data_IF_358162617942
#
_entry.id   IF_358162617942
#
_cell.length_a   1.000
_cell.length_b   1.000
_cell.length_c   1.000
_cell.angle_alpha   90.00
_cell.angle_beta   90.00
_cell.angle_gamma   90.00
#
_symmetry.space_group_name_H-M   'P 1'
#
loop_
_entity.id
_entity.type
_entity.pdbx_description
1 polymer ?
#
# COMPACT_ATOMS: atom_id res chain seq x y z
N UNK A 1 17.42 23.89 3.52
CA UNK A 1 16.32 23.88 2.80
C UNK A 1 15.05 23.20 3.47
N UNK A 2 14.26 24.14 2.94
CA UNK A 2 12.63 23.19 3.19
C UNK A 2 11.88 23.12 2.55
N UNK A 3 10.97 22.15 2.16
CA UNK A 3 10.18 21.28 1.01
C UNK A 3 8.76 21.80 1.64
N UNK A 4 7.91 23.14 0.79
CA UNK A 4 6.72 23.75 1.18
C UNK A 4 5.42 22.96 0.05
N UNK A 5 4.98 22.45 0.50
CA UNK A 5 3.30 22.62 -0.92
C UNK A 5 2.45 23.40 -0.64
N UNK A 6 1.94 24.26 -1.47
CA UNK A 6 1.41 25.33 -1.80
C UNK A 6 -0.03 24.49 -1.90
N UNK A 7 -0.92 25.82 -1.73
CA UNK A 7 -2.49 25.30 -2.03
C UNK A 7 -2.66 24.95 -3.34
N UNK A 8 -1.81 25.56 -4.33
CA UNK A 8 -2.08 25.37 -5.70
C UNK A 8 -1.35 23.78 -6.38
N UNK A 9 -1.06 22.93 -5.41
CA UNK A 9 -0.52 22.09 -5.16
C UNK A 9 1.40 21.63 -5.96
N UNK A 10 1.83 23.24 -6.25
CA UNK A 10 3.28 23.16 -6.59
C UNK A 10 4.05 23.12 -5.41
N UNK A 11 5.38 22.61 -5.32
CA UNK A 11 6.26 22.34 -4.29
C UNK A 11 7.42 23.41 -4.54
N UNK A 12 7.81 24.15 -3.44
CA UNK A 12 8.70 24.81 -3.31
C UNK A 12 10.05 24.44 -2.32
N UNK A 13 11.33 25.16 -2.73
CA UNK A 13 12.37 25.25 -1.93
C UNK A 13 11.83 26.33 -0.64
N UNK A 14 12.76 27.03 0.32
CA UNK A 14 12.45 27.99 1.48
C UNK A 14 13.46 27.38 1.97
N UNK A 15 14.71 28.88 2.19
CA UNK A 15 15.58 28.71 2.99
C UNK A 15 15.34 28.66 4.63
N UNK A 16 15.24 27.51 4.97
CA UNK A 16 15.31 27.83 7.19
C UNK A 16 15.13 28.83 7.44
N UNK A 17 16.39 29.93 7.16
CA UNK A 17 16.52 31.09 7.49
C UNK A 17 15.84 32.06 7.65
N UNK A 18 14.98 31.82 6.46
CA UNK A 18 13.70 33.01 5.91
C UNK A 18 12.38 32.48 6.91
N UNK A 19 12.61 31.22 7.47
CA UNK A 19 10.92 31.29 8.72
C UNK A 19 11.12 32.20 9.59
N UNK A 20 9.98 32.51 9.53
CA UNK A 20 9.74 33.45 10.87
C UNK A 20 8.24 33.30 11.73
N UNK A 21 7.76 31.80 11.22
CA UNK A 21 6.29 31.52 11.47
C UNK A 21 6.42 29.70 11.13
N UNK A 22 5.79 28.84 12.06
CA UNK A 22 4.94 27.72 11.21
C UNK A 22 4.00 27.10 12.32
N UNK A 23 2.65 26.96 11.61
CA UNK A 23 2.22 26.43 12.66
C UNK A 23 1.89 24.97 11.76
N UNK A 24 1.08 24.03 12.66
CA UNK A 24 0.93 22.43 12.32
C UNK A 24 -0.63 23.29 12.33
N UNK A 25 -1.19 22.87 10.70
CA UNK A 25 -2.85 22.41 10.48
C UNK A 25 -3.35 21.21 11.09
N UNK A 26 -4.58 21.17 11.63
CA UNK A 26 -5.26 20.14 12.11
C UNK A 26 -5.32 18.84 11.53
N UNK A 27 -5.12 17.28 11.49
CA UNK A 27 -5.21 16.32 10.65
C UNK A 27 -6.75 16.14 10.14
N UNK A 28 -6.81 15.31 8.77
CA UNK A 28 -8.05 14.98 8.76
C UNK A 28 -7.92 13.85 8.89
N UNK A 29 -9.45 13.53 9.54
CA UNK A 29 -9.66 11.27 10.10
C UNK A 29 -9.40 10.92 8.62
N UNK A 30 -8.84 9.63 8.25
CA UNK A 30 -8.83 8.86 7.04
C UNK A 30 -10.01 7.89 7.49
N UNK A 31 -11.21 8.28 6.90
CA UNK A 31 -12.28 7.30 7.08
C UNK A 31 -11.69 5.87 6.18
N UNK A 32 -12.00 4.77 7.42
CA UNK A 32 -12.17 3.37 6.62
C UNK A 32 -13.09 2.55 6.52
N UNK A 33 -13.27 2.57 5.31
CA UNK A 33 -14.94 1.92 4.49
C UNK A 33 -14.01 0.44 4.47
N UNK A 34 -15.15 -0.72 5.00
CA UNK A 34 -14.58 -2.41 5.42
C UNK A 34 -15.24 -2.54 3.82
N UNK A 35 -14.54 -3.07 3.07
CA UNK A 35 -14.68 -4.29 1.73
C UNK A 35 -15.31 -5.44 2.34
N UNK A 36 -16.94 -5.49 2.18
CA UNK A 36 -17.64 -6.79 2.12
C UNK A 36 -16.88 -8.05 1.13
N UNK A 37 -16.69 -8.88 1.69
CA UNK A 37 -16.27 -10.22 0.49
C UNK A 37 -17.58 -11.30 0.68
N UNK A 38 -17.54 -11.80 -0.28
CA UNK A 38 -18.96 -13.28 -0.31
C UNK A 38 -17.80 -15.02 -0.14
N UNK A 39 -18.32 -14.87 0.96
CA UNK A 39 -17.23 -16.60 1.31
C UNK A 39 -18.25 -17.73 0.56
N UNK A 40 -18.97 -17.73 -0.62
CA UNK A 40 -19.10 -18.66 -1.46
C UNK A 40 -18.37 -18.74 -2.36
N UNK A 41 -17.52 -17.29 -2.70
CA UNK A 41 -16.54 -17.84 -3.95
C UNK A 41 -15.41 -18.25 -3.46
N UNK A 42 -14.31 -18.44 -4.52
CA UNK A 42 -12.96 -19.16 -4.13
C UNK A 42 -12.46 -18.42 -3.71
N UNK A 43 -11.65 -19.52 -2.31
CA UNK A 43 -10.49 -18.66 -1.58
C UNK A 43 -9.21 -18.48 -2.63
N UNK A 44 -8.89 -16.91 -2.17
CA UNK A 44 -7.75 -16.49 -3.13
C UNK A 44 -6.71 -16.08 -2.35
N UNK A 45 -5.19 -16.15 -2.23
CA UNK A 45 -4.75 -15.80 -0.96
C UNK A 45 -3.30 -14.98 -2.31
N UNK A 46 -3.13 -13.90 -1.60
CA UNK A 46 -2.03 -12.54 -2.27
C UNK A 46 -0.83 -12.68 -1.51
N UNK A 47 0.42 -13.42 -2.12
CA UNK A 47 1.60 -13.19 -1.31
C UNK A 47 2.31 -12.11 -1.74
N UNK A 48 2.63 -10.92 -1.45
CA UNK A 48 3.16 -10.10 -1.63
C UNK A 48 4.72 -10.05 -1.07
N UNK A 49 5.65 -9.29 -1.89
CA UNK A 49 7.10 -9.46 -1.75
C UNK A 49 7.57 -7.85 -1.70
N UNK A 50 6.65 -7.08 -1.83
CA UNK A 50 6.81 -5.25 -2.33
C UNK A 50 5.76 -5.62 -3.12
N UNK A 51 6.86 -4.68 -4.38
CA UNK A 51 5.72 -3.99 -5.33
C UNK A 51 5.08 -3.12 -5.49
N UNK A 52 4.36 -2.52 -6.78
CA UNK A 52 3.39 -1.26 -6.63
C UNK A 52 2.06 -1.27 -7.12
N UNK A 53 1.75 -2.71 -6.86
CA UNK A 53 0.36 -3.53 -7.69
C UNK A 53 -1.06 -2.47 -6.77
N UNK A 54 -0.87 -2.31 -6.06
CA UNK A 54 -1.86 -1.30 -4.98
C UNK A 54 -1.06 0.18 -4.27
N UNK A 55 -0.31 0.57 -5.45
CA UNK A 55 0.18 1.53 -4.90
C UNK A 55 -0.49 2.84 -5.44
N UNK A 56 -0.88 3.80 -4.52
CA UNK A 56 -1.72 4.99 -4.16
C UNK A 56 -1.03 5.86 -4.04
N UNK A 57 -1.35 7.23 -4.57
CA UNK A 57 -1.04 8.90 -4.49
C UNK A 57 -2.03 9.21 -3.82
N UNK A 58 -1.39 9.68 -2.32
CA UNK A 58 -2.16 10.75 -1.87
C UNK A 58 -1.64 12.61 -2.57
N UNK A 59 -2.83 13.10 -3.46
CA UNK A 59 -2.68 13.99 -4.19
C UNK A 59 -2.50 15.01 -3.14
N UNK A 60 -3.09 15.25 -2.03
CA UNK A 60 -2.58 16.35 -0.73
C UNK A 60 -1.40 16.21 -0.69
N UNK A 61 -0.21 15.14 0.21
CA UNK A 61 0.76 14.97 0.36
C UNK A 61 1.48 14.94 -1.21
N UNK A 62 1.04 14.26 -2.65
CA UNK A 62 1.96 14.08 -3.57
C UNK A 62 3.07 12.74 -2.96
N UNK A 63 2.71 12.27 -1.96
CA UNK A 63 3.58 10.58 -1.69
C UNK A 63 2.85 9.29 -2.14
N UNK A 64 3.90 8.74 -2.74
CA UNK A 64 2.76 7.61 -3.13
C UNK A 64 3.22 6.43 -1.73
N UNK A 65 1.77 5.64 -1.22
CA UNK A 65 2.59 4.50 -0.85
C UNK A 65 1.54 3.22 -1.62
N UNK A 66 2.83 2.04 -0.92
CA UNK A 66 2.13 0.72 -1.01
C UNK A 66 1.18 0.53 -0.16
N UNK A 67 0.18 -0.37 -0.56
CA UNK A 67 -1.08 -0.69 0.01
C UNK A 67 -0.72 -2.34 -0.10
N UNK A 68 -0.51 -3.12 1.20
CA UNK A 68 -0.20 -4.43 1.10
C UNK A 68 -1.45 -5.56 1.75
N UNK A 69 -2.21 -4.68 2.41
CA UNK A 69 -3.70 -5.53 2.83
C UNK A 69 -4.43 -5.91 1.89
N UNK A 70 -5.11 -7.19 1.95
CA UNK A 70 -6.34 -7.57 1.01
C UNK A 70 -7.29 -6.29 0.39
N UNK A 71 -7.64 -5.41 2.22
CA UNK A 71 -8.68 -4.59 1.96
C UNK A 71 -8.33 -3.32 0.70
N UNK A 72 -7.18 -2.78 0.79
CA UNK A 72 -6.84 -2.27 0.03
C UNK A 72 -6.48 -1.88 -1.25
N UNK A 73 -6.04 -3.52 -1.78
CA UNK A 73 -5.99 -4.07 -2.97
C UNK A 73 -7.46 -3.86 -3.32
N UNK A 74 -8.50 -4.48 -2.74
CA UNK A 74 -10.34 -4.93 -3.15
C UNK A 74 -10.71 -3.54 -3.28
N UNK A 75 -10.38 -2.57 -2.59
CA UNK A 75 -10.49 -0.87 -2.58
C UNK A 75 -9.63 -0.09 -3.85
N UNK A 76 -8.89 -0.61 -4.07
CA UNK A 76 -7.73 -0.25 -5.47
C UNK A 76 -8.75 -0.95 -6.50
N UNK A 77 -9.55 -2.24 -6.39
CA UNK A 77 -9.63 -3.21 -7.57
C UNK A 77 -10.63 -3.21 -7.04
N UNK A 78 -11.93 -2.98 -7.25
CA UNK A 78 -13.22 -3.24 -6.83
C UNK A 78 -13.79 -4.47 -7.58
N UNK A 79 -13.57 -4.42 -8.63
CA UNK A 79 -14.04 -5.65 -9.39
C UNK A 79 -13.50 -7.32 -8.91
N UNK A 80 -12.02 -7.18 -8.10
CA UNK A 80 -11.90 -9.04 -7.69
C UNK A 80 -12.87 -9.44 -6.90
N UNK A 81 -13.94 -8.30 -6.14
CA UNK A 81 -14.69 -8.65 -5.37
C UNK A 81 -15.65 -9.95 -5.66
N UNK A 82 -15.73 -9.55 -6.92
CA UNK A 82 -16.56 -10.85 -7.43
C UNK A 82 -15.97 -12.09 -8.09
N UNK A 83 -14.75 -12.14 -7.92
CA UNK A 83 -14.19 -13.19 -8.37
C UNK A 83 -13.74 -14.31 -7.38
N UNK A 84 -13.42 -13.65 -6.56
CA UNK A 84 -12.83 -14.51 -4.96
C UNK A 84 -13.34 -14.12 -3.82
N UNK A 85 -13.08 -15.08 -2.72
CA UNK A 85 -12.58 -14.38 -1.40
C UNK A 85 -10.96 -13.69 -1.02
N UNK A 86 -10.79 -13.37 -0.95
CA UNK A 86 -9.14 -12.91 -0.70
C UNK A 86 -8.64 -12.48 0.43
N UNK A 87 -7.57 -13.32 0.69
CA UNK A 87 -6.50 -13.14 1.93
C UNK A 87 -5.39 -12.91 1.21
N UNK A 88 -4.64 -12.20 2.13
CA UNK A 88 -3.68 -11.18 1.83
C UNK A 88 -1.97 -11.45 2.52
N UNK A 89 -0.92 -11.77 2.07
CA UNK A 89 0.08 -11.93 3.50
C UNK A 89 1.29 -11.39 2.63
N UNK A 90 1.83 -10.48 3.71
CA UNK A 90 2.75 -9.67 3.51
C UNK A 90 4.27 -10.65 3.86
N UNK A 91 4.75 -11.04 3.09
CA UNK A 91 6.24 -11.50 3.09
C UNK A 91 7.49 -10.89 3.08
N UNK A 92 7.51 -10.04 2.46
CA UNK A 92 8.50 -9.19 2.50
C UNK A 92 7.77 -7.98 1.76
N UNK A 93 8.86 -6.47 1.92
CA UNK A 93 8.91 -5.50 1.04
C UNK A 93 10.08 -4.36 0.56
N UNK A 94 10.48 -5.38 -0.76
CA UNK A 94 11.63 -5.67 -1.19
C UNK A 94 11.86 -4.77 -2.85
N UNK A 95 12.67 -4.44 -3.12
CA UNK A 95 12.30 -3.76 -4.50
C UNK A 95 12.94 -5.46 -5.43
N UNK A 96 12.49 -5.68 -6.44
CA UNK A 96 12.92 -6.79 -7.17
C UNK A 96 14.65 -7.00 -7.29
N UNK A 97 14.93 -5.79 -7.38
CA UNK A 97 16.83 -5.75 -7.50
C UNK A 97 17.42 -6.23 -6.39
N UNK A 98 16.51 -6.48 -5.31
CA UNK A 98 17.14 -7.05 -4.01
C UNK A 98 16.79 -8.15 -3.40
N UNK A 99 16.14 -8.82 -4.45
CA UNK A 99 15.80 -10.58 -4.07
C UNK A 99 16.90 -11.14 -4.32
N UNK A 100 16.97 -12.31 -3.56
CA UNK A 100 17.86 -13.12 -3.34
C UNK A 100 17.45 -14.39 -3.18
N UNK A 101 18.03 -15.76 -3.48
CA UNK A 101 18.23 -16.71 -3.81
C UNK A 101 17.21 -17.53 -2.36
N UNK A 102 17.93 -16.70 -1.05
CA UNK A 102 17.02 -17.53 -0.15
C UNK A 102 15.51 -17.03 0.28
N UNK A 103 15.48 -15.85 -0.09
CA UNK A 103 13.63 -14.88 -0.27
C UNK A 103 13.53 -15.94 -1.31
N UNK A 104 13.57 -16.40 -2.25
CA UNK A 104 12.75 -17.98 -3.13
C UNK A 104 12.25 -18.66 -2.34
N UNK A 105 13.50 -19.61 -1.50
CA UNK A 105 13.03 -20.54 -0.96
C UNK A 105 11.63 -19.94 0.25
N UNK A 106 11.88 -19.21 1.08
CA UNK A 106 10.60 -18.58 1.84
C UNK A 106 9.56 -18.33 0.98
N UNK A 107 9.82 -17.49 0.34
CA UNK A 107 8.68 -17.32 -0.99
C UNK A 107 7.48 -18.56 -1.28
N UNK A 108 8.22 -19.87 -1.52
CA UNK A 108 7.95 -20.90 -2.17
C UNK A 108 7.21 -21.47 -0.58
N UNK A 109 7.80 -21.91 0.72
CA UNK A 109 7.62 -22.33 1.61
C UNK A 109 6.01 -21.30 1.94
N UNK A 110 5.99 -20.04 1.48
CA UNK A 110 4.83 -19.27 2.18
C UNK A 110 3.74 -19.74 1.51
N UNK A 111 4.29 -19.68 -0.35
CA UNK A 111 3.05 -20.18 -0.92
C UNK A 111 2.49 -22.08 -0.85
N UNK A 112 3.36 -22.28 -0.49
CA UNK A 112 2.73 -24.07 -0.03
C UNK A 112 1.76 -24.08 1.17
N UNK A 113 2.55 -23.04 2.37
CA UNK A 113 1.19 -22.81 3.21
C UNK A 113 0.08 -22.51 3.30
N UNK A 114 0.17 -21.50 1.94
CA UNK A 114 -1.07 -20.73 1.58
C UNK A 114 -1.97 -21.42 1.12
N UNK A 115 -1.64 -22.83 -0.14
CA UNK A 115 -2.57 -23.85 -0.57
C UNK A 115 -2.64 -25.08 0.72
N UNK A 116 -1.67 -24.81 1.03
CA UNK A 116 -2.17 -26.25 2.23
C UNK A 116 -3.34 -25.96 3.42
N UNK A 117 -3.62 -24.14 3.73
CA UNK A 117 -4.21 -23.68 4.32
C UNK A 117 -5.38 -23.09 4.28
N UNK A 118 -5.79 -23.22 2.36
CA UNK A 118 -6.85 -22.97 1.73
C UNK A 118 -7.71 -24.19 1.31
#
# INVERSE_FOLDING_TARGET
>A
MAVVKLDSGYNIGIDPAAIRGLSRPEGTPVASLRVTQDDTLPGLSIVSTGGTIASRIDYRTGAVTSQFDAEDILRAIPRLVTLGHYRARKLYTILSENMTPAIWTELAEAVYDEIRNG
#
